data_IF_702557053865
#
_entry.id   IF_702557053865
#
_cell.length_a   1.000
_cell.length_b   1.000
_cell.length_c   1.000
_cell.angle_alpha   90.00
_cell.angle_beta   90.00
_cell.angle_gamma   90.00
#
_symmetry.space_group_name_H-M   'P 1'
#
loop_
_entity.id
_entity.type
_entity.pdbx_description
1 polymer ?
#
# COMPACT_ATOMS: atom_id res chain seq x y z
N UNK A 1 12.13 -18.47 -23.98
CA UNK A 1 12.13 -17.62 -23.38
C UNK A 1 10.99 -17.58 -21.86
N UNK A 2 12.00 -17.44 -20.77
CA UNK A 2 10.77 -17.85 -19.36
C UNK A 2 9.77 -16.71 -19.37
N UNK A 3 8.03 -16.81 -19.72
CA UNK A 3 7.51 -15.86 -19.00
C UNK A 3 7.60 -15.57 -17.80
N UNK A 4 8.22 -14.98 -16.63
CA UNK A 4 8.05 -14.96 -15.14
C UNK A 4 6.47 -14.21 -14.68
N UNK A 5 5.89 -15.63 -14.18
CA UNK A 5 4.59 -15.42 -14.13
C UNK A 5 4.51 -14.11 -13.07
N UNK A 6 3.71 -13.04 -13.57
CA UNK A 6 3.78 -12.09 -12.48
C UNK A 6 3.00 -12.36 -11.47
N UNK A 7 3.57 -12.11 -10.10
CA UNK A 7 2.78 -12.42 -8.97
C UNK A 7 2.05 -11.21 -8.79
N UNK A 8 0.79 -11.37 -8.48
CA UNK A 8 -0.23 -10.20 -8.71
C UNK A 8 -0.19 -9.29 -7.30
N UNK A 9 0.42 -9.74 -6.17
CA UNK A 9 0.90 -8.80 -5.08
C UNK A 9 1.85 -7.63 -5.32
N UNK A 10 2.33 -7.41 -6.14
CA UNK A 10 3.12 -6.09 -6.32
C UNK A 10 2.52 -5.34 -6.59
N UNK A 11 1.32 -5.42 -7.83
CA UNK A 11 0.23 -4.08 -8.31
C UNK A 11 -0.36 -3.89 -6.92
N UNK A 12 -0.74 -4.35 -5.96
CA UNK A 12 -0.93 -4.57 -4.48
C UNK A 12 -0.85 -2.80 -3.69
N UNK A 13 0.58 -2.65 -4.06
CA UNK A 13 1.59 -1.64 -3.46
C UNK A 13 0.87 0.00 -3.82
N UNK A 14 0.40 -0.07 -5.25
CA UNK A 14 0.42 1.49 -6.10
C UNK A 14 -1.30 1.50 -5.53
N UNK A 15 -1.86 0.49 -5.92
CA UNK A 15 -3.67 0.03 -5.74
C UNK A 15 -4.05 -0.39 -4.27
N UNK A 16 -3.60 -0.92 -2.98
CA UNK A 16 -3.59 -0.94 -1.79
C UNK A 16 -3.42 0.15 -1.19
N UNK A 17 -2.82 1.35 -1.72
CA UNK A 17 -2.72 2.93 -1.56
C UNK A 17 -4.09 3.50 -1.67
N UNK A 18 -5.43 2.79 -2.20
CA UNK A 18 -6.84 3.14 -2.57
C UNK A 18 -7.22 2.48 -1.45
N UNK A 19 -6.81 1.43 -1.16
CA UNK A 19 -7.65 0.35 -0.35
C UNK A 19 -6.64 0.24 1.19
N UNK A 20 -6.40 1.11 1.89
CA UNK A 20 -5.88 0.70 3.28
C UNK A 20 -7.33 1.37 4.45
N UNK A 21 -7.54 -0.30 4.37
CA UNK A 21 -8.29 -0.18 5.67
C UNK A 21 -7.54 -0.86 6.81
N UNK A 22 -7.69 -0.33 7.34
CA UNK A 22 -6.60 -0.29 8.53
C UNK A 22 -6.63 -1.66 9.18
N UNK A 23 -5.51 -2.17 9.40
CA UNK A 23 -4.68 -3.57 9.98
C UNK A 23 -3.77 -3.24 10.98
N UNK A 24 -4.18 -2.40 11.67
CA UNK A 24 -3.32 -1.89 12.66
C UNK A 24 -3.98 -1.86 13.98
N UNK A 25 -3.73 -3.20 14.32
CA UNK A 25 -4.13 -2.79 15.95
C UNK A 25 -2.55 -3.23 17.24
N UNK A 26 -2.70 -2.66 17.87
CA UNK A 26 -1.15 -2.60 18.89
C UNK A 26 -1.36 -3.32 19.36
N UNK A 27 -0.37 -4.04 18.99
CA UNK A 27 0.67 -4.89 19.24
C UNK A 27 1.01 -5.08 21.20
N UNK A 28 -0.12 -5.75 21.92
CA UNK A 28 0.14 -6.02 23.17
C UNK A 28 1.30 -7.23 23.51
N UNK A 29 2.14 -6.70 24.41
CA UNK A 29 3.45 -7.52 24.82
C UNK A 29 2.80 -8.64 25.10
N UNK A 30 3.65 -9.62 25.08
CA UNK A 30 3.21 -10.89 26.33
C UNK A 30 4.25 -10.77 27.27
N UNK A 31 2.70 -10.81 28.47
CA UNK A 31 3.47 -11.33 29.55
C UNK A 31 3.94 -12.50 30.01
N UNK A 32 5.20 -12.91 30.54
CA UNK A 32 5.83 -14.07 31.22
C UNK A 32 5.01 -15.24 31.20
N UNK A 33 5.66 -16.46 31.40
CA UNK A 33 5.34 -17.27 31.48
C UNK A 33 5.32 -18.11 33.08
N UNK A 34 4.18 -18.78 33.78
CA UNK A 34 4.07 -19.90 34.58
C UNK A 34 4.06 -21.27 34.23
N UNK A 35 4.51 -22.06 34.24
CA UNK A 35 4.22 -23.22 34.38
C UNK A 35 2.70 -24.14 35.10
N UNK A 36 2.77 -25.04 34.53
CA UNK A 36 3.26 -26.74 34.65
C UNK A 36 2.31 -27.56 33.98
N UNK A 37 2.78 -28.56 33.61
CA UNK A 37 1.88 -30.02 33.88
C UNK A 37 1.04 -30.86 32.71
N UNK A 38 1.41 -31.39 31.62
CA UNK A 38 1.24 -32.81 31.08
C UNK A 38 -0.42 -33.75 31.37
N UNK A 39 -1.23 -34.28 30.29
CA UNK A 39 -1.29 -35.10 30.12
C UNK A 39 -2.10 -35.18 28.74
N UNK A 40 -1.34 -36.52 27.97
CA UNK A 40 -1.98 -37.17 26.98
C UNK A 40 -3.12 -37.61 27.30
N UNK A 41 -3.75 -37.59 25.79
CA UNK A 41 -4.52 -38.79 25.50
C UNK A 41 -5.09 -38.84 24.12
N UNK A 42 -4.96 -40.24 23.10
CA UNK A 42 -5.06 -40.23 22.16
C UNK A 42 -6.96 -40.66 21.55
N UNK A 43 -7.25 -40.45 20.66
CA UNK A 43 -8.43 -41.40 19.64
C UNK A 43 -9.63 -40.76 19.36
N UNK A 44 -10.57 -40.58 18.79
CA UNK A 44 -10.44 -41.71 17.71
C UNK A 44 -11.89 -40.76 16.67
N UNK A 45 -11.23 -41.47 15.19
CA UNK A 45 -11.98 -41.18 14.37
C UNK A 45 -13.56 -41.76 14.51
N UNK A 46 -14.87 -40.75 13.53
CA UNK A 46 -16.17 -41.33 13.32
C UNK A 46 -16.49 -40.92 12.10
N UNK A 47 -16.67 -41.71 11.06
CA UNK A 47 -17.69 -41.52 9.76
C UNK A 47 -18.94 -41.32 10.20
N UNK A 48 -19.62 -40.39 9.33
CA UNK A 48 -20.86 -40.53 8.59
C UNK A 48 -21.58 -40.13 7.80
N UNK A 49 -21.65 -40.64 6.59
CA UNK A 49 -22.63 -41.02 5.77
C UNK A 49 -23.37 -39.52 5.01
N UNK A 50 -22.64 -39.79 3.72
CA UNK A 50 -23.87 -38.85 2.53
C UNK A 50 -25.03 -39.14 2.30
N UNK A 51 -25.91 -38.03 2.25
CA UNK A 51 -27.37 -38.50 1.69
C UNK A 51 -27.39 -37.50 1.03
N UNK A 52 -27.80 -37.66 -0.37
CA UNK A 52 -28.62 -36.73 -1.31
C UNK A 52 -30.08 -37.53 -1.21
N UNK A 53 -30.99 -36.44 -1.95
CA UNK A 53 -31.39 -36.37 -3.13
C UNK A 53 -32.00 -34.97 -3.19
N UNK A 54 -32.11 -34.67 -4.76
CA UNK A 54 -32.63 -34.20 -5.65
C UNK A 54 -34.24 -33.42 -5.26
N UNK A 55 -34.01 -31.93 -5.72
CA UNK A 55 -35.30 -31.38 -5.66
C UNK A 55 -35.09 -29.92 -6.37
N UNK A 56 -35.98 -29.92 -7.47
CA UNK A 56 -36.09 -29.01 -8.11
C UNK A 56 -36.00 -27.04 -7.88
N UNK A 57 -35.16 -26.56 -8.76
CA UNK A 57 -35.06 -24.99 -9.20
C UNK A 57 -36.93 -24.23 -9.36
N UNK A 58 -36.68 -24.10 -7.98
CA UNK A 58 -37.77 -22.86 -8.50
C UNK A 58 -37.09 -21.04 -8.03
N UNK A 59 -37.20 -20.61 -8.99
CA UNK A 59 -37.20 -19.29 -9.38
C UNK A 59 -38.30 -18.58 -8.21
N UNK A 60 -37.77 -18.11 -7.35
CA UNK A 60 -38.60 -17.13 -6.48
C UNK A 60 -37.45 -15.95 -6.41
N UNK A 61 -38.19 -14.68 -7.19
CA UNK A 61 -37.94 -13.34 -6.62
C UNK A 61 -38.08 -13.09 -5.59
N UNK A 62 -37.32 -13.48 -3.99
CA UNK A 62 -37.35 -12.64 -2.62
C UNK A 62 -37.76 -11.59 -2.91
N UNK A 63 -39.10 -10.02 -2.51
CA UNK A 63 -38.68 -8.42 -2.06
C UNK A 63 -38.02 -8.61 -0.68
N UNK A 64 -37.17 -7.79 -1.26
CA UNK A 64 -36.21 -6.83 -0.22
C UNK A 64 -37.14 -6.19 1.21
N UNK A 65 -37.29 -6.87 1.84
CA UNK A 65 -38.15 -7.04 2.92
C UNK A 65 -37.25 -6.23 3.83
N UNK A 66 -37.03 -5.38 3.95
CA UNK A 66 -35.77 -4.39 5.04
C UNK A 66 -36.54 -3.80 6.43
N UNK A 67 -38.06 -4.38 6.43
CA UNK A 67 -38.30 -3.96 8.01
C UNK A 67 -38.28 -4.97 9.38
N UNK A 68 -36.85 -5.53 8.85
CA UNK A 68 -36.70 -6.07 10.20
C UNK A 68 -35.23 -6.14 10.73
N UNK A 69 -34.67 -5.20 10.02
CA UNK A 69 -33.13 -4.95 10.44
C UNK A 69 -33.63 -3.58 11.88
N UNK A 70 -32.94 -4.77 12.69
CA UNK A 70 -32.62 -3.80 13.99
C UNK A 70 -32.24 -2.11 13.94
N UNK A 71 -33.02 -1.50 14.15
CA UNK A 71 -32.87 0.26 13.82
C UNK A 71 -31.97 0.74 15.07
N UNK A 72 -30.64 1.01 15.15
CA UNK A 72 -29.77 1.21 15.94
C UNK A 72 -30.37 2.53 16.29
N UNK A 73 -30.68 2.30 17.86
CA UNK A 73 -30.54 3.41 18.52
C UNK A 73 -29.30 3.75 19.32
N UNK A 74 -28.26 4.19 18.76
CA UNK A 74 -27.10 4.96 18.81
C UNK A 74 -27.21 5.71 20.27
N UNK A 75 -26.46 5.18 21.37
CA UNK A 75 -26.34 5.96 22.57
C UNK A 75 -26.92 7.75 22.29
N UNK A 76 -27.91 7.98 22.62
CA UNK A 76 -28.25 9.33 23.07
C UNK A 76 -28.64 10.34 21.94
N UNK A 77 -28.57 10.20 21.17
CA UNK A 77 -28.64 11.47 19.83
C UNK A 77 -29.83 10.97 18.71
N UNK A 78 -30.63 9.92 18.39
CA UNK A 78 -31.66 9.31 17.29
C UNK A 78 -32.87 9.74 17.94
N UNK A 79 -33.87 10.93 17.41
CA UNK A 79 -34.81 11.16 17.61
C UNK A 79 -35.83 10.28 17.36
N UNK A 80 -37.05 10.16 18.13
CA UNK A 80 -37.74 8.45 18.27
C UNK A 80 -38.61 8.48 16.82
N UNK A 81 -38.19 9.14 15.87
CA UNK A 81 -39.43 9.14 14.63
C UNK A 81 -37.89 9.60 13.37
N UNK A 82 -37.35 8.91 12.85
CA UNK A 82 -36.44 8.80 11.75
C UNK A 82 -37.27 8.26 10.64
N UNK A 83 -37.72 8.97 10.09
CA UNK A 83 -38.68 8.34 8.67
C UNK A 83 -37.27 8.42 7.33
N UNK A 84 -36.91 7.13 7.48
CA UNK A 84 -36.18 6.69 5.86
C UNK A 84 -36.40 7.23 4.81
N UNK A 85 -36.04 7.80 3.70
CA UNK A 85 -36.02 7.86 2.29
C UNK A 85 -35.99 6.67 1.30
N UNK A 86 -36.43 5.98 0.90
CA UNK A 86 -36.06 4.63 0.14
C UNK A 86 -36.14 4.85 -0.84
N UNK A 87 -34.79 4.88 -1.97
CA UNK A 87 -34.42 4.95 -3.31
C UNK A 87 -35.36 3.65 -4.22
N UNK A 88 -35.25 3.85 -5.29
CA UNK A 88 -35.70 2.94 -6.29
C UNK A 88 -34.65 1.37 -6.28
N UNK A 89 -33.38 1.29 -6.18
CA UNK A 89 -32.78 0.81 -5.67
C UNK A 89 -32.62 -0.27 -4.52
N UNK A 90 -33.14 0.14 -3.18
CA UNK A 90 -33.59 -0.50 -1.93
C UNK A 90 -32.86 0.31 -1.30
N UNK A 91 -31.96 1.34 -1.33
CA UNK A 91 -31.33 2.32 -0.64
C UNK A 91 -32.05 2.99 0.28
N UNK A 92 -32.28 2.70 1.67
CA UNK A 92 -32.65 3.45 2.72
C UNK A 92 -31.79 4.57 3.32
N UNK A 93 -32.04 6.04 3.42
CA UNK A 93 -31.19 6.81 4.22
C UNK A 93 -32.15 7.81 4.67
N UNK A 94 -31.40 8.53 5.42
CA UNK A 94 -31.44 9.88 6.21
C UNK A 94 -30.71 10.98 6.66
N UNK A 95 -30.99 11.96 6.06
CA UNK A 95 -30.67 13.29 5.85
C UNK A 95 -30.49 13.84 7.03
N UNK A 96 -29.21 13.45 7.96
CA UNK A 96 -28.68 14.84 9.04
C UNK A 96 -28.54 15.85 9.27
N UNK A 97 -27.89 16.56 8.14
CA UNK A 97 -27.90 18.13 7.79
C UNK A 97 -27.67 18.08 6.37
N UNK A 98 -28.26 19.18 5.89
CA UNK A 98 -28.12 19.20 4.82
C UNK A 98 -26.57 20.30 4.52
N UNK A 99 -25.91 20.13 3.05
CA UNK A 99 -25.17 20.68 2.94
C UNK A 99 -25.45 21.62 2.26
N UNK A 100 -24.81 23.25 1.69
CA UNK A 100 -24.80 24.31 1.04
C UNK A 100 -23.67 24.14 0.04
N UNK A 101 -22.68 23.14 -0.07
CA UNK A 101 -22.04 23.95 -1.13
C UNK A 101 -22.46 22.78 -2.23
N UNK A 102 -21.15 22.46 -2.97
CA UNK A 102 -21.11 21.54 -4.52
C UNK A 102 -21.70 20.17 -4.23
N UNK A 103 -22.81 19.65 -5.06
CA UNK A 103 -23.00 18.52 -6.02
C UNK A 103 -22.63 17.79 -6.25
N UNK A 104 -21.77 16.50 -5.54
CA UNK A 104 -21.03 15.64 -7.18
C UNK A 104 -21.46 15.37 -8.17
N UNK A 105 -20.94 15.12 -9.25
CA UNK A 105 -21.17 14.40 -10.44
C UNK A 105 -20.32 13.43 -10.60
N UNK A 106 -21.24 12.42 -11.70
CA UNK A 106 -20.19 10.96 -11.99
C UNK A 106 -18.87 11.70 -12.50
N UNK A 107 -17.65 11.08 -12.33
CA UNK A 107 -16.63 11.33 -12.43
C UNK A 107 -15.82 12.48 -11.61
N UNK A 108 -16.66 12.97 -10.84
CA UNK A 108 -15.95 13.69 -10.04
C UNK A 108 -14.96 12.82 -8.53
N UNK A 109 -13.98 13.62 -7.94
CA UNK A 109 -13.75 13.30 -6.80
C UNK A 109 -14.53 13.94 -5.83
N UNK A 110 -14.47 12.84 -4.94
CA UNK A 110 -15.77 12.80 -4.15
C UNK A 110 -14.76 12.77 -2.27
N UNK A 111 -14.55 13.38 -1.33
CA UNK A 111 -13.87 13.08 -0.14
C UNK A 111 -14.93 12.64 1.16
N UNK A 112 -15.34 11.75 1.59
CA UNK A 112 -16.05 11.76 2.57
C UNK A 112 -15.27 11.57 3.75
N UNK A 113 -16.01 11.76 5.26
CA UNK A 113 -15.62 11.25 6.58
C UNK A 113 -16.71 9.88 6.66
N UNK A 114 -16.35 9.10 7.24
CA UNK A 114 -17.60 7.75 7.60
C UNK A 114 -17.65 7.90 8.93
N UNK A 115 -18.31 7.03 9.07
CA UNK A 115 -18.30 5.78 10.35
C UNK A 115 -19.18 4.61 10.17
N UNK A 116 -18.86 3.59 10.06
CA UNK A 116 -19.51 2.70 9.44
C UNK A 116 -19.62 1.16 10.24
N UNK A 117 -20.39 0.68 10.37
CA UNK A 117 -21.21 -0.17 11.18
C UNK A 117 -21.77 -1.41 10.43
N UNK A 118 -21.39 -2.93 10.99
CA UNK A 118 -22.01 -3.93 10.37
C UNK A 118 -23.27 -3.94 10.92
N UNK A 119 -24.81 -4.19 10.28
CA UNK A 119 -25.89 -4.24 11.34
C UNK A 119 -26.34 -5.63 12.30
N UNK A 120 -26.89 -5.56 13.41
CA UNK A 120 -26.73 -7.01 13.85
C UNK A 120 -28.09 -7.46 12.43
N UNK A 121 -27.59 -9.32 12.94
CA UNK A 121 -28.27 -10.08 12.41
C UNK A 121 -29.84 -10.04 12.87
N UNK A 122 -30.48 -9.37 13.51
CA UNK A 122 -31.68 -9.39 13.93
C UNK A 122 -32.04 -8.25 14.84
N UNK A 123 -33.10 -7.76 15.36
CA UNK A 123 -33.63 -5.96 16.22
C UNK A 123 -32.75 -6.28 17.94
N UNK A 124 -32.28 -8.05 17.94
CA UNK A 124 -31.72 -7.97 19.49
C UNK A 124 -30.65 -8.07 19.49
N UNK A 125 -29.30 -8.56 18.20
CA UNK A 125 -28.05 -7.68 18.08
C UNK A 125 -27.65 -6.60 17.75
N UNK A 126 -26.65 -6.04 19.05
CA UNK A 126 -26.15 -4.66 18.31
C UNK A 126 -25.11 -4.71 16.79
N UNK A 127 -25.67 -3.48 16.62
CA UNK A 127 -24.57 -3.98 15.32
C UNK A 127 -23.01 -3.27 15.91
N UNK A 128 -21.78 -3.74 15.10
CA UNK A 128 -20.48 -3.72 15.10
C UNK A 128 -19.81 -2.71 14.45
N UNK A 129 -19.48 -1.56 15.27
CA UNK A 129 -18.39 -0.73 14.84
C UNK A 129 -17.39 -1.47 13.78
N UNK A 130 -17.18 -1.24 12.45
CA UNK A 130 -16.08 -1.82 11.46
C UNK A 130 -15.01 -0.76 11.47
N UNK A 131 -15.15 0.31 11.31
CA UNK A 131 -14.34 1.83 10.73
C UNK A 131 -14.93 2.94 10.93
N UNK A 132 -14.17 4.05 11.63
CA UNK A 132 -14.26 5.55 11.83
C UNK A 132 -13.52 6.13 11.33
N UNK A 133 -13.57 7.04 9.98
CA UNK A 133 -12.65 7.90 9.37
C UNK A 133 -12.38 9.04 10.78
N UNK A 134 -14.07 9.56 11.57
CA UNK A 134 -13.48 10.55 12.21
C UNK A 134 -12.13 10.07 13.65
N UNK A 135 -12.32 8.87 13.98
CA UNK A 135 -11.73 8.02 14.81
C UNK A 135 -9.80 8.22 14.65
N UNK A 136 -9.94 7.86 13.20
CA UNK A 136 -8.49 7.64 12.38
C UNK A 136 -7.62 9.28 12.00
N UNK A 137 -8.68 9.97 11.46
CA UNK A 137 -8.84 11.47 11.02
C UNK A 137 -8.08 11.00 9.50
N UNK A 138 -8.47 9.96 9.04
CA UNK A 138 -8.06 9.64 7.48
C UNK A 138 -9.47 9.40 6.53
N UNK A 139 -10.12 10.50 6.32
CA UNK A 139 -11.18 10.54 5.29
C UNK A 139 -10.94 9.77 4.25
N UNK A 140 -12.00 9.11 3.44
CA UNK A 140 -12.02 8.59 2.14
C UNK A 140 -12.17 9.28 0.70
N UNK A 141 -11.71 8.78 -0.01
CA UNK A 141 -11.55 10.00 -1.26
C UNK A 141 -11.82 9.18 -2.25
N UNK A 142 -12.47 9.17 -3.31
CA UNK A 142 -12.76 7.83 -4.45
C UNK A 142 -13.74 9.17 -5.42
N UNK A 143 -13.62 8.50 -6.66
CA UNK A 143 -13.96 8.90 -8.32
C UNK A 143 -15.32 8.36 -8.01
N UNK A 144 -16.61 9.16 -7.92
CA UNK A 144 -17.86 8.91 -8.17
C UNK A 144 -18.05 8.37 -9.09
N UNK A 145 -19.05 6.71 -9.56
CA UNK A 145 -19.37 5.95 -10.11
C UNK A 145 -18.09 5.19 -10.73
N UNK A 146 -16.96 4.87 -10.25
CA UNK A 146 -16.26 4.46 -10.85
C UNK A 146 -16.16 3.24 -10.29
N UNK A 147 -16.57 2.48 -9.16
CA UNK A 147 -16.83 0.66 -8.21
C UNK A 147 -15.81 1.12 -7.51
N UNK A 148 -14.96 1.96 -7.13
CA UNK A 148 -14.13 1.89 -6.13
C UNK A 148 -14.52 1.98 -4.83
N UNK A 149 -15.75 1.88 -4.56
CA UNK A 149 -16.63 1.99 -3.00
C UNK A 149 -17.86 0.89 -3.30
N UNK A 150 -18.53 0.26 -2.72
CA UNK A 150 -19.31 -0.41 -2.99
C UNK A 150 -20.84 0.48 -3.54
N UNK A 151 -21.87 0.08 -4.01
CA UNK A 151 -22.91 0.73 -4.96
C UNK A 151 -23.92 1.38 -4.12
N UNK A 152 -24.36 1.27 -2.83
CA UNK A 152 -25.07 1.43 -2.10
C UNK A 152 -24.14 3.25 -1.46
N UNK A 153 -22.65 3.32 -1.18
CA UNK A 153 -21.95 4.50 -1.02
C UNK A 153 -22.35 5.49 -1.81
N UNK A 154 -22.03 5.00 -3.14
CA UNK A 154 -21.89 5.58 -4.49
C UNK A 154 -23.48 6.64 -4.45
N UNK A 155 -24.07 5.88 -4.48
CA UNK A 155 -25.60 6.29 -4.98
C UNK A 155 -26.25 6.68 -3.43
N UNK A 156 -25.51 6.71 -2.25
CA UNK A 156 -26.67 7.66 -1.14
C UNK A 156 -25.25 8.73 -1.16
N UNK A 157 -24.19 9.38 -1.98
CA UNK A 157 -23.89 10.51 -1.77
C UNK A 157 -23.92 11.13 -3.44
N UNK A 158 -24.56 11.11 -4.15
CA UNK A 158 -24.87 11.70 -5.16
C UNK A 158 -25.64 12.74 -5.45
N UNK A 159 -26.65 13.08 -4.64
CA UNK A 159 -27.60 13.84 -4.19
C UNK A 159 -27.06 15.09 -3.31
N UNK A 160 -26.22 14.55 -2.60
CA UNK A 160 -25.32 15.63 -1.37
C UNK A 160 -25.28 16.23 -2.12
N UNK A 161 -24.82 17.74 -0.73
CA UNK A 161 -24.40 19.07 -1.13
C UNK A 161 -22.47 18.62 -0.38
N UNK A 162 -21.82 19.56 -0.56
CA UNK A 162 -20.48 19.46 0.24
C UNK A 162 -20.84 20.54 1.59
N UNK A 163 -20.70 19.49 3.02
CA UNK A 163 -20.93 19.91 3.84
C UNK A 163 -22.53 18.88 4.88
N UNK A 164 -22.61 18.32 3.74
CA UNK A 164 -24.04 17.88 3.98
C UNK A 164 -23.40 16.13 5.14
N UNK A 165 -24.52 16.03 5.72
CA UNK A 165 -24.46 14.39 6.23
C UNK A 165 -25.57 13.54 6.84
N UNK A 166 -25.10 12.47 6.53
CA UNK A 166 -26.67 11.30 5.94
C UNK A 166 -25.77 9.95 6.60
N UNK A 167 -27.60 9.61 6.99
CA UNK A 167 -27.54 8.12 7.12
C UNK A 167 -27.77 7.32 6.23
N UNK A 168 -27.31 6.27 5.81
CA UNK A 168 -27.18 5.27 4.77
C UNK A 168 -27.89 3.89 5.92
N UNK A 169 -28.66 2.82 5.53
CA UNK A 169 -28.87 1.73 5.88
C UNK A 169 -28.70 1.41 4.32
N UNK A 170 -27.64 0.26 3.93
CA UNK A 170 -27.48 -0.25 2.92
C UNK A 170 -27.58 -2.08 2.87
N UNK A 171 -28.24 -2.34 1.68
CA UNK A 171 -29.31 -3.71 1.99
C UNK A 171 -27.86 -4.57 1.58
N UNK A 172 -27.75 -5.62 1.60
CA UNK A 172 -26.48 -7.16 1.19
C UNK A 172 -26.42 -6.36 -0.47
N UNK A 173 -27.45 -6.34 -1.58
CA UNK A 173 -27.23 -6.21 -2.79
C UNK A 173 -26.51 -5.11 -3.36
N UNK A 174 -26.72 -3.94 -2.00
CA UNK A 174 -25.66 -2.77 -2.52
C UNK A 174 -24.46 -2.74 -1.98
N UNK A 175 -24.11 -3.63 -1.46
CA UNK A 175 -23.11 -3.78 -0.35
C UNK A 175 -22.23 -4.65 -0.44
N UNK A 176 -21.84 -6.11 -0.41
CA UNK A 176 -21.50 -7.46 -0.63
C UNK A 176 -21.64 -8.69 -0.88
N UNK A 177 -23.32 -8.29 -0.71
CA UNK A 177 -24.61 -9.33 -1.61
C UNK A 177 -24.28 -10.35 -0.62
N UNK A 178 -24.69 -11.57 -1.23
CA UNK A 178 -24.86 -12.95 -0.69
C UNK A 178 -23.71 -13.44 -0.67
N UNK A 179 -22.32 -13.54 -1.22
CA UNK A 179 -21.29 -14.03 -0.87
C UNK A 179 -19.92 -13.40 -0.04
N UNK A 180 -20.63 -12.20 0.26
CA UNK A 180 -19.94 -11.36 1.87
C UNK A 180 -18.44 -11.00 0.71
N UNK A 181 -17.59 -10.61 1.69
CA UNK A 181 -16.36 -9.76 1.59
C UNK A 181 -15.41 -9.86 2.50
N UNK A 182 -14.09 -10.45 2.74
CA UNK A 182 -13.50 -9.89 3.39
C UNK A 182 -13.74 -10.69 4.90
N UNK A 183 -13.87 -9.16 6.16
CA UNK A 183 -14.38 -9.45 7.07
C UNK A 183 -16.01 -9.03 7.10
N UNK A 184 -16.48 -8.77 6.35
CA UNK A 184 -17.82 -8.89 5.84
C UNK A 184 -18.71 -10.06 5.34
N UNK A 185 -19.76 -10.36 6.15
CA UNK A 185 -20.51 -12.06 6.07
C UNK A 185 -21.22 -11.80 5.25
N UNK A 186 -22.06 -13.21 4.49
CA UNK A 186 -22.71 -13.04 3.60
C UNK A 186 -24.05 -12.26 3.94
N UNK A 187 -24.73 -11.79 3.06
CA UNK A 187 -26.05 -11.26 3.11
C UNK A 187 -26.09 -10.37 4.61
N UNK A 188 -25.07 -9.29 4.35
CA UNK A 188 -24.95 -8.16 5.75
C UNK A 188 -25.35 -6.86 4.96
N UNK A 189 -26.44 -6.29 5.94
CA UNK A 189 -26.40 -4.50 5.80
C UNK A 189 -25.22 -4.19 6.18
N UNK A 190 -25.31 -2.36 6.21
CA UNK A 190 -24.03 -1.67 6.20
C UNK A 190 -24.91 -0.51 7.22
N UNK A 191 -24.72 -0.27 8.30
CA UNK A 191 -25.15 1.28 8.37
C UNK A 191 -23.53 1.77 8.03
N UNK A 192 -23.83 3.21 7.55
CA UNK A 192 -22.80 4.26 7.11
C UNK A 192 -23.38 5.15 7.47
N UNK A 193 -23.22 6.00 8.23
CA UNK A 193 -22.92 7.46 8.31
C UNK A 193 -22.11 8.03 7.59
N UNK A 194 -21.85 9.31 6.48
CA UNK A 194 -21.19 9.51 5.91
C UNK A 194 -21.73 11.36 5.81
N UNK A 195 -20.29 11.89 6.19
CA UNK A 195 -20.26 13.31 5.35
C UNK A 195 -19.34 13.95 3.99
N UNK A 196 -20.39 14.57 3.27
CA UNK A 196 -19.34 14.90 2.44
C UNK A 196 -18.83 16.04 2.59
N UNK A 197 -17.05 16.19 2.29
CA UNK A 197 -16.19 16.87 2.79
C UNK A 197 -15.46 17.95 1.78
N UNK A 198 -16.04 17.07 0.25
CA UNK A 198 -15.26 17.87 -0.54
C UNK A 198 -15.59 17.50 -1.76
N UNK A 199 -15.62 18.06 -3.10
CA UNK A 199 -15.60 17.51 -4.37
C UNK A 199 -15.34 18.12 -5.38
N UNK A 200 -14.14 17.82 -6.08
CA UNK A 200 -13.53 18.26 -7.06
C UNK A 200 -13.43 17.50 -8.61
N UNK A 201 -13.27 18.35 -9.79
CA UNK A 201 -13.80 17.83 -10.70
C UNK A 201 -12.08 17.31 -11.38
N UNK A 202 -12.29 16.21 -12.28
CA UNK A 202 -10.92 15.80 -12.13
C UNK A 202 -10.17 16.00 -13.36
N UNK A 203 -8.49 15.98 -12.65
CA UNK A 203 -7.32 16.90 -13.50
C UNK A 203 -7.95 15.91 -15.22
N UNK A 204 -7.34 16.75 -15.88
CA UNK A 204 -7.50 16.69 -17.15
C UNK A 204 -6.11 16.20 -18.05
N UNK A 205 -5.62 15.47 -18.32
CA UNK A 205 -4.87 15.25 -19.29
C UNK A 205 -3.69 16.05 -20.51
N UNK A 206 -2.93 16.81 -20.15
CA UNK A 206 -2.10 17.40 -21.40
C UNK A 206 -2.08 17.23 -22.57
N UNK A 207 -3.41 18.12 -22.98
CA UNK A 207 -3.77 17.82 -24.68
C UNK A 207 -2.59 17.66 -24.98
N UNK A 208 -2.00 16.86 -26.34
CA UNK A 208 -0.99 16.47 -27.38
C UNK A 208 -1.63 15.79 -28.27
N UNK A 209 -0.48 16.11 -29.59
CA UNK A 209 -0.82 15.47 -31.14
C UNK A 209 -0.46 14.20 -30.60
N UNK A 210 -1.57 13.16 -31.39
CA UNK A 210 -0.84 11.76 -31.73
C UNK A 210 0.40 11.83 -32.72
N UNK A 211 0.45 12.57 -33.31
CA UNK A 211 1.89 12.41 -34.06
C UNK A 211 2.60 12.73 -33.73
N UNK A 212 2.99 13.74 -32.45
CA UNK A 212 4.11 13.74 -31.52
C UNK A 212 5.06 12.77 -30.69
N UNK A 213 4.01 11.79 -30.50
CA UNK A 213 4.57 10.62 -29.33
C UNK A 213 5.77 10.06 -30.10
N UNK A 214 6.50 9.66 -29.24
CA UNK A 214 7.67 8.59 -29.60
C UNK A 214 7.18 7.04 -29.25
N UNK A 215 7.24 6.42 -30.38
CA UNK A 215 6.97 4.99 -29.78
C UNK A 215 8.45 3.91 -29.74
N UNK A 216 8.04 3.19 -28.75
CA UNK A 216 9.22 2.33 -28.33
C UNK A 216 9.21 0.95 -29.00
N UNK A 217 10.34 -0.10 -29.21
CA UNK A 217 9.87 -1.17 -29.63
C UNK A 217 8.88 -2.01 -28.95
N UNK A 218 8.75 -1.52 -27.82
CA UNK A 218 7.31 -2.75 -26.92
C UNK A 218 6.01 -2.17 -27.41
N UNK A 219 5.95 -0.58 -27.78
CA UNK A 219 4.41 -0.20 -28.30
C UNK A 219 4.53 0.62 -27.28
N UNK A 220 5.20 0.67 -26.17
CA UNK A 220 4.78 2.65 -25.52
C UNK A 220 5.07 3.55 -25.98
N UNK A 221 4.10 4.28 -26.01
CA UNK A 221 4.50 5.87 -26.61
C UNK A 221 4.25 6.67 -25.64
N UNK A 222 5.42 7.65 -25.79
CA UNK A 222 5.81 8.70 -25.13
C UNK A 222 6.20 10.11 -25.56
N UNK A 223 5.75 11.44 -24.78
CA UNK A 223 6.40 12.26 -24.93
C UNK A 223 6.61 13.07 -23.96
N UNK A 224 7.39 14.00 -23.87
CA UNK A 224 8.63 14.82 -22.72
C UNK A 224 7.67 16.19 -22.89
N UNK A 225 6.21 16.13 -21.94
CA UNK A 225 6.03 17.55 -21.26
C UNK A 225 6.83 18.81 -21.03
N UNK A 226 7.81 18.61 -20.26
CA UNK A 226 8.69 19.34 -19.47
C UNK A 226 10.08 18.48 -19.69
N UNK A 227 11.34 19.11 -20.10
CA UNK A 227 12.35 18.40 -19.81
C UNK A 227 12.65 18.63 -18.47
N UNK A 228 13.61 17.37 -17.86
CA UNK A 228 13.96 17.79 -16.51
C UNK A 228 15.45 18.77 -16.87
N UNK A 229 16.02 18.53 -15.65
CA UNK A 229 17.56 19.09 -15.82
C UNK A 229 18.40 18.12 -14.54
N UNK A 230 19.66 18.56 -14.99
CA UNK A 230 20.89 17.73 -13.35
C UNK A 230 21.26 16.93 -14.86
N UNK A 231 22.36 16.36 -14.18
CA UNK A 231 23.14 15.02 -15.04
C UNK A 231 22.97 13.77 -15.12
N UNK A 232 22.47 13.44 -13.74
CA UNK A 232 21.50 12.30 -13.85
C UNK A 232 20.09 11.73 -14.90
N UNK A 233 20.33 10.96 -15.45
CA UNK A 233 19.01 9.96 -16.49
C UNK A 233 18.52 8.51 -15.66
N UNK A 234 17.32 8.10 -15.82
CA UNK A 234 16.46 7.31 -14.87
C UNK A 234 17.27 6.41 -15.92
N UNK A 235 18.39 5.34 -15.19
CA UNK A 235 18.10 4.33 -15.98
C UNK A 235 18.05 2.47 -15.25
N UNK A 236 17.90 1.11 -15.28
CA UNK A 236 17.59 0.11 -14.79
C UNK A 236 18.22 0.09 -13.62
N UNK A 237 17.72 -0.41 -12.58
CA UNK A 237 18.17 0.08 -10.91
C UNK A 237 17.88 0.40 -10.44
N UNK A 238 17.52 2.06 -10.95
CA UNK A 238 17.72 3.20 -10.24
C UNK A 238 16.38 3.28 -9.39
N UNK A 239 16.38 3.69 -8.33
CA UNK A 239 15.05 4.09 -7.26
C UNK A 239 14.86 5.45 -7.97
N UNK A 240 13.72 5.55 -7.87
CA UNK A 240 13.12 7.14 -8.59
C UNK A 240 11.85 6.85 -7.94
N UNK A 241 11.26 8.43 -7.74
CA UNK A 241 9.82 8.89 -6.99
C UNK A 241 9.70 10.02 -7.35
N UNK A 242 8.17 9.32 -7.95
CA UNK A 242 7.49 10.77 -8.98
C UNK A 242 6.07 10.55 -8.40
N UNK A 243 6.02 11.81 -8.90
CA UNK A 243 4.69 12.26 -8.81
C UNK A 243 3.65 11.59 -10.19
N UNK A 244 2.31 11.06 -10.40
CA UNK A 244 1.53 10.69 -11.32
C UNK A 244 0.17 10.62 -11.17
N UNK A 245 -0.29 10.78 -12.39
CA UNK A 245 -1.78 10.87 -12.50
C UNK A 245 -2.19 9.62 -13.79
N UNK A 246 -2.70 8.75 -13.48
CA UNK A 246 -3.44 7.77 -14.45
C UNK A 246 -5.41 8.10 -14.95
N UNK A 247 -5.30 7.85 -16.18
CA UNK A 247 -6.35 8.07 -17.30
C UNK A 247 -6.72 6.67 -18.34
N UNK A 248 -7.83 5.95 -17.97
CA UNK A 248 -8.51 5.22 -19.64
C UNK A 248 -7.62 6.28 -20.79
N UNK A 249 -7.19 5.41 -21.51
CA UNK A 249 -7.19 6.22 -22.73
C UNK A 249 -8.13 6.13 -24.02
N UNK A 250 -9.33 5.19 -23.58
CA UNK A 250 -10.40 4.70 -24.37
C UNK A 250 -11.80 5.86 -23.96
N UNK A 251 -11.35 7.55 -23.88
CA UNK A 251 -11.86 8.40 -23.59
C UNK A 251 -11.09 9.06 -22.06
N UNK A 252 -10.22 10.07 -21.92
CA UNK A 252 -9.59 10.18 -20.58
C UNK A 252 -10.29 10.21 -19.17
N UNK A 253 -10.68 9.05 -18.91
CA UNK A 253 -11.65 8.85 -17.50
C UNK A 253 -10.44 8.34 -16.78
N UNK A 254 -10.65 9.58 -15.42
CA UNK A 254 -9.60 9.50 -14.46
C UNK A 254 -10.21 8.39 -13.73
N UNK A 255 -8.64 8.06 -13.69
CA UNK A 255 -8.56 6.56 -12.20
C UNK A 255 -8.04 7.15 -11.30
N UNK A 256 -6.58 7.14 -11.28
CA UNK A 256 -5.96 7.83 -9.55
C UNK A 256 -5.13 8.81 -9.91
N UNK A 257 -4.25 9.52 -8.90
CA UNK A 257 -2.90 10.38 -8.97
C UNK A 257 -2.41 10.34 -7.63
N UNK A 258 -1.47 10.88 -7.38
CA UNK A 258 -0.53 10.45 -6.17
C UNK A 258 -0.59 12.16 -5.55
N UNK A 259 -1.38 13.23 -6.52
CA UNK A 259 -1.67 14.52 -6.15
C UNK A 259 -2.89 14.39 -4.83
N UNK A 260 -3.80 13.58 -4.76
CA UNK A 260 -5.02 13.89 -3.63
C UNK A 260 -3.88 12.58 -2.59
N UNK A 261 -3.43 12.04 -2.37
CA UNK A 261 -2.74 11.47 -0.97
C UNK A 261 -1.95 12.49 -0.86
N UNK A 262 -1.39 13.58 -1.40
CA UNK A 262 0.12 14.27 -0.80
C UNK A 262 1.06 13.91 -0.93
N UNK A 263 1.27 12.28 -2.05
CA UNK A 263 3.10 11.91 -1.35
C UNK A 263 3.04 11.38 -3.14
N UNK A 264 4.37 11.76 -3.30
CA UNK A 264 4.93 10.96 -4.46
C UNK A 264 4.72 9.67 -4.43
N UNK A 265 5.39 8.65 -5.18
CA UNK A 265 5.40 7.28 -5.07
C UNK A 265 6.83 6.72 -5.71
N UNK A 266 7.39 6.09 -4.73
CA UNK A 266 8.85 5.66 -4.91
C UNK A 266 8.99 4.25 -5.35
N UNK A 267 9.80 3.79 -6.43
CA UNK A 267 10.05 2.66 -6.73
C UNK A 267 11.11 2.10 -6.97
N UNK A 268 12.06 0.80 -7.78
CA UNK A 268 13.22 1.11 -8.56
C UNK A 268 13.18 0.05 -9.97
N UNK A 269 13.09 1.05 -10.57
CA UNK A 269 13.24 0.71 -11.81
C UNK A 269 13.47 -0.86 -12.60
N UNK A 270 13.07 -1.75 -13.22
CA UNK A 270 12.61 -2.98 -13.45
C UNK A 270 12.98 -3.94 -12.37
N UNK A 271 12.13 -3.86 -11.33
CA UNK A 271 12.01 -4.83 -10.37
C UNK A 271 10.47 -5.73 -10.38
N UNK A 272 10.13 -4.69 -11.31
CA UNK A 272 8.55 -5.69 -11.22
C UNK A 272 7.27 -5.15 -10.34
N UNK A 273 8.01 -3.16 -9.36
CA UNK A 273 7.25 -3.07 -8.23
C UNK A 273 5.83 -2.75 -9.17
N UNK A 274 5.98 -2.05 -10.31
CA UNK A 274 4.53 -1.44 -11.32
C UNK A 274 4.79 -2.18 -12.31
N UNK A 275 3.65 -1.94 -13.24
CA UNK A 275 3.68 -2.35 -14.22
C UNK A 275 4.98 -2.07 -15.60
N UNK A 276 5.15 -3.02 -16.24
CA UNK A 276 6.14 -2.35 -17.35
C UNK A 276 6.05 -1.33 -18.16
N UNK A 277 5.23 -1.07 -18.66
CA UNK A 277 4.92 0.15 -19.46
C UNK A 277 5.44 1.40 -18.48
N UNK A 278 4.56 1.52 -17.23
CA UNK A 278 5.78 2.37 -16.25
C UNK A 278 7.26 2.43 -16.02
N UNK A 279 7.65 1.38 -16.08
CA UNK A 279 9.25 1.02 -15.45
C UNK A 279 9.57 1.63 -17.04
N UNK A 280 9.66 1.10 -18.16
CA UNK A 280 10.25 1.50 -19.81
C UNK A 280 9.48 3.11 -19.86
N UNK A 281 8.83 3.45 -19.51
CA UNK A 281 8.56 5.12 -19.81
C UNK A 281 9.07 6.09 -18.90
N UNK A 282 9.64 5.69 -17.87
CA UNK A 282 10.61 6.48 -16.62
C UNK A 282 11.88 6.38 -17.38
N UNK A 283 12.26 5.74 -18.46
CA UNK A 283 14.06 5.48 -18.40
C UNK A 283 14.32 7.06 -19.34
N UNK A 284 15.44 6.84 -19.01
CA UNK A 284 15.96 8.24 -19.54
C UNK A 284 15.67 9.71 -19.36
N UNK A 285 14.40 10.03 -17.92
CA UNK A 285 13.64 10.80 -17.89
C UNK A 285 14.71 11.52 -17.17
N UNK A 286 14.92 13.11 -16.65
CA UNK A 286 15.88 13.27 -15.62
C UNK A 286 14.80 14.42 -14.57
N UNK A 287 15.65 14.59 -13.64
CA UNK A 287 14.81 15.44 -12.18
C UNK A 287 14.18 16.30 -12.84
N UNK A 288 13.04 16.66 -12.24
CA UNK A 288 12.30 17.85 -12.75
C UNK A 288 11.43 17.49 -14.31
N UNK A 289 11.59 16.88 -14.93
CA UNK A 289 11.30 16.10 -16.18
C UNK A 289 9.33 15.88 -15.76
N UNK A 290 8.49 16.27 -16.98
CA UNK A 290 7.33 15.72 -16.70
C UNK A 290 7.11 14.57 -18.08
N UNK A 291 6.40 13.95 -18.29
CA UNK A 291 6.41 13.12 -19.50
C UNK A 291 4.88 12.25 -19.80
N UNK A 292 4.29 12.32 -20.30
CA UNK A 292 3.04 11.63 -20.85
C UNK A 292 3.39 10.36 -21.49
N UNK A 293 2.52 9.22 -20.92
CA UNK A 293 2.83 7.55 -21.30
C UNK A 293 1.72 7.48 -22.24
N UNK A 294 1.32 6.75 -23.09
CA UNK A 294 -0.12 5.93 -23.38
C UNK A 294 0.89 4.52 -23.75
N UNK A 295 -0.01 3.99 -23.00
CA UNK A 295 0.51 2.26 -22.37
C UNK A 295 -0.35 1.75 -23.14
N UNK A 296 0.07 0.53 -23.82
CA UNK A 296 -1.05 -0.33 -24.53
C UNK A 296 -1.08 -1.41 -23.78
N UNK A 297 -2.64 -2.13 -23.42
CA UNK A 297 -2.79 -2.95 -22.19
C UNK A 297 -1.95 -4.20 -22.07
N UNK A 298 -1.25 -4.74 -23.00
CA UNK A 298 -0.35 -5.74 -22.38
C UNK A 298 1.52 -5.08 -21.75
N UNK A 299 1.20 -4.06 -21.62
CA UNK A 299 2.30 -3.01 -20.67
C UNK A 299 2.01 -2.70 -19.41
N UNK A 300 0.60 -2.87 -19.41
CA UNK A 300 -0.50 -2.10 -18.45
C UNK A 300 -1.07 -3.35 -17.58
N UNK A 301 -1.85 -3.80 -17.19
CA UNK A 301 -2.85 -4.74 -16.90
C UNK A 301 -3.47 -5.66 -17.56
N UNK A 302 -3.11 -5.39 -18.79
CA UNK A 302 -3.36 -6.70 -19.92
C UNK A 302 -4.86 -7.29 -20.11
N UNK A 303 -4.89 -8.68 -19.96
CA UNK A 303 -6.40 -9.18 -19.74
C UNK A 303 -7.40 -9.40 -18.48
N UNK A 304 -6.79 -8.86 -17.94
CA UNK A 304 -7.29 -9.34 -16.44
C UNK A 304 -7.73 -8.14 -15.91
N UNK A 305 -6.95 -6.45 -16.26
CA UNK A 305 -8.10 -5.48 -15.78
C UNK A 305 -7.66 -5.50 -14.48
N UNK A 306 -8.97 -4.39 -13.60
CA UNK A 306 -8.04 -3.90 -12.21
C UNK A 306 -9.71 -3.96 -11.79
N UNK A 307 -10.46 -4.72 -10.53
CA UNK A 307 -11.74 -5.07 -10.07
C UNK A 307 -12.98 -4.28 -11.54
N UNK A 308 -13.54 -3.68 -11.15
CA UNK A 308 -14.91 -3.21 -12.25
C UNK A 308 -13.94 -1.26 -12.44
N UNK A 309 -13.25 -1.30 -11.56
CA UNK A 309 -12.42 -0.16 -12.35
C UNK A 309 -11.83 0.42 -13.36
N UNK A 310 -10.98 -0.91 -13.70
CA UNK A 310 -10.35 -0.87 -14.95
C UNK A 310 -11.21 -2.16 -16.32
N UNK A 311 -11.78 -2.02 -16.96
CA UNK A 311 -11.68 -3.19 -17.67
C UNK A 311 -10.14 -3.84 -18.50
N UNK A 312 -10.54 -5.34 -18.71
CA UNK A 312 -9.61 -6.21 -19.17
C UNK A 312 -9.14 -5.54 -20.67
N UNK A 313 -7.70 -5.49 -20.85
CA UNK A 313 -7.23 -4.99 -22.45
C UNK A 313 -7.42 -3.71 -22.28
N UNK A 314 -7.84 -2.72 -21.54
CA UNK A 314 -7.55 -1.31 -21.75
C UNK A 314 -6.29 -0.75 -21.41
N UNK A 315 -5.99 0.20 -22.63
CA UNK A 315 -4.47 1.04 -22.73
C UNK A 315 -5.05 2.21 -21.85
N UNK A 316 -4.12 2.62 -21.26
CA UNK A 316 -3.52 3.87 -20.04
C UNK A 316 -2.73 4.93 -20.79
N UNK A 317 -3.31 6.39 -20.58
CA UNK A 317 -3.20 7.14 -20.41
C UNK A 317 -2.56 7.69 -19.37
N UNK A 318 -0.80 7.96 -18.97
CA UNK A 318 -0.54 8.31 -17.67
C UNK A 318 0.14 9.37 -17.70
N UNK A 319 0.50 10.46 -16.97
CA UNK A 319 1.72 11.67 -16.70
C UNK A 319 2.27 11.50 -15.55
N UNK A 320 3.39 11.83 -15.65
CA UNK A 320 4.62 11.15 -14.36
C UNK A 320 5.30 12.37 -14.40
N UNK A 321 5.57 13.13 -13.53
CA UNK A 321 6.62 14.50 -12.75
C UNK A 321 7.34 13.56 -11.77
N UNK A 322 9.10 13.23 -12.73
CA UNK A 322 10.26 12.64 -11.77
C UNK A 322 10.64 13.61 -10.89
N UNK A 323 10.74 13.59 -9.53
CA UNK A 323 11.04 14.02 -8.12
C UNK A 323 12.49 13.65 -8.13
N UNK A 324 12.79 12.65 -7.80
CA UNK A 324 14.32 12.54 -7.36
C UNK A 324 14.41 11.16 -8.04
N UNK A 325 15.84 10.71 -8.18
CA UNK A 325 16.56 9.13 -9.16
C UNK A 325 18.04 8.89 -8.15
N UNK A 326 17.86 8.22 -7.26
CA UNK A 326 18.66 7.63 -6.70
C UNK A 326 19.44 6.14 -7.05
N UNK A 327 21.04 6.63 -7.87
CA UNK A 327 21.64 5.04 -8.26
C UNK A 327 21.58 4.40 -7.38
N UNK A 328 21.66 2.92 -7.59
CA UNK A 328 21.78 1.65 -6.34
C UNK A 328 22.97 2.02 -5.72
N UNK A 329 23.25 1.55 -4.56
CA UNK A 329 24.63 1.87 -3.64
C UNK A 329 25.36 0.95 -4.69
N UNK A 330 26.65 0.62 -4.82
CA UNK A 330 27.80 0.30 -5.47
C UNK A 330 28.99 0.22 -3.94
N UNK A 331 28.93 -1.11 -3.43
CA UNK A 331 30.50 -1.39 -2.22
C UNK A 331 31.31 -0.64 -3.26
N UNK A 332 32.13 0.10 -2.62
CA UNK A 332 33.36 1.06 -2.43
C UNK A 332 34.33 -0.42 -2.35
N UNK A 333 35.11 -0.28 -3.36
CA UNK A 333 36.16 -1.32 -3.75
C UNK A 333 37.64 -0.66 -2.56
N UNK A 334 37.91 -1.75 -1.28
CA UNK A 334 38.67 -2.00 -0.28
C UNK A 334 39.16 -2.93 -0.45
N UNK A 335 40.79 -2.51 -0.40
CA UNK A 335 41.97 -3.75 -0.61
C UNK A 335 41.88 -4.75 0.17
N UNK A 336 41.70 -5.74 0.62
CA UNK A 336 41.79 -6.77 1.64
C UNK A 336 42.76 -6.38 2.53
N UNK A 337 44.19 -6.10 2.36
CA UNK A 337 44.89 -5.69 3.39
C UNK A 337 44.89 -4.22 3.90
N UNK A 338 43.67 -3.64 3.43
CA UNK A 338 43.62 -2.19 4.19
C UNK A 338 42.81 -2.11 5.55
N UNK A 339 42.12 -3.92 5.67
CA UNK A 339 40.75 -4.02 6.59
C UNK A 339 41.73 -4.59 7.89
N UNK A 340 41.47 -3.73 9.04
CA UNK A 340 41.43 -4.01 10.10
C UNK A 340 41.02 -5.43 10.43
N UNK A 341 41.57 -6.57 11.31
CA UNK A 341 40.38 -7.36 11.47
C UNK A 341 40.27 -7.80 13.02
N UNK A 342 39.18 -7.86 13.82
CA UNK A 342 39.30 -8.20 15.56
C UNK A 342 39.43 -9.11 15.18
N UNK A 343 39.30 -9.66 16.97
CA UNK A 343 39.92 -11.00 17.81
C UNK A 343 38.18 -11.82 16.91
N UNK A 344 36.93 -11.18 16.83
CA UNK A 344 36.00 -11.76 16.37
C UNK A 344 36.08 -12.51 15.26
N UNK A 345 36.34 -12.15 14.64
CA UNK A 345 36.91 -12.55 12.81
C UNK A 345 36.15 -11.83 12.05
N UNK A 346 35.52 -10.31 12.67
CA UNK A 346 35.05 -9.18 11.81
C UNK A 346 35.81 -8.62 11.27
N UNK A 347 36.01 -7.29 10.12
CA UNK A 347 35.95 -7.13 9.17
C UNK A 347 36.29 -5.71 9.11
N UNK A 348 37.02 -4.11 9.18
CA UNK A 348 36.21 -3.05 8.73
C UNK A 348 37.38 -2.43 8.45
N UNK A 349 36.90 -1.44 7.94
CA UNK A 349 37.96 -0.17 7.18
C UNK A 349 37.09 0.86 6.80
N UNK A 350 37.63 2.17 7.53
CA UNK A 350 36.82 3.52 7.82
C UNK A 350 37.06 4.22 6.26
N UNK A 351 36.03 4.15 5.50
CA UNK A 351 35.80 4.51 3.72
C UNK A 351 35.87 6.62 4.56
N UNK A 352 35.27 6.88 5.25
CA UNK A 352 35.39 8.53 5.93
C UNK A 352 35.61 8.01 7.50
N UNK A 353 36.65 8.49 8.61
CA UNK A 353 36.69 8.54 9.60
C UNK A 353 35.53 9.49 10.22
N UNK A 354 34.80 9.47 10.89
CA UNK A 354 33.85 10.14 11.41
C UNK A 354 34.41 11.40 12.26
N UNK A 355 34.34 12.91 12.87
CA UNK A 355 34.96 13.86 13.82
C UNK A 355 34.01 14.12 14.90
N UNK A 356 32.62 13.22 14.98
CA UNK A 356 31.81 13.53 16.14
C UNK A 356 31.97 12.24 17.13
N UNK A 357 31.23 12.45 18.16
CA UNK A 357 31.07 11.59 19.18
C UNK A 357 31.05 9.65 18.58
N UNK A 358 31.66 8.56 19.74
CA UNK A 358 31.71 7.29 19.82
C UNK A 358 30.44 7.05 20.26
N UNK A 359 29.76 5.97 20.17
CA UNK A 359 28.45 5.39 21.31
C UNK A 359 28.62 5.13 22.16
N UNK A 360 28.31 5.05 23.05
CA UNK A 360 28.07 4.33 24.31
C UNK A 360 27.09 3.29 24.50
N UNK A 361 27.22 2.07 24.79
CA UNK A 361 26.30 0.54 25.12
C UNK A 361 25.28 1.59 25.69
N UNK A 362 23.95 1.00 24.84
CA UNK A 362 22.58 1.32 25.20
C UNK A 362 22.43 2.58 24.46
N UNK A 363 23.06 3.42 23.98
CA UNK A 363 22.85 4.37 23.15
C UNK A 363 22.10 3.67 22.05
N UNK A 364 21.12 4.94 21.33
CA UNK A 364 20.29 5.00 19.97
C UNK A 364 21.49 5.43 19.14
N UNK A 365 22.01 4.42 17.70
CA UNK A 365 22.74 5.18 17.05
C UNK A 365 21.64 5.47 15.53
N UNK A 366 21.93 6.14 15.22
CA UNK A 366 21.04 6.71 14.05
C UNK A 366 21.88 6.69 12.68
N UNK A 367 21.60 5.79 11.67
CA UNK A 367 22.68 5.09 10.41
C UNK A 367 22.01 5.21 9.38
N UNK A 368 22.47 5.64 8.20
CA UNK A 368 22.18 4.97 7.00
C UNK A 368 23.17 3.71 6.69
N UNK A 369 22.56 2.79 5.88
CA UNK A 369 23.12 1.36 5.58
C UNK A 369 22.94 0.78 3.70
N UNK A 370 23.55 0.03 3.59
CA UNK A 370 23.66 -1.15 1.98
C UNK A 370 23.98 -2.13 2.92
N UNK A 371 23.68 -3.55 2.45
CA UNK A 371 24.03 -4.62 2.69
C UNK A 371 23.90 -5.17 1.30
N UNK A 372 25.23 -5.91 1.31
CA UNK A 372 25.30 -6.92 0.01
C UNK A 372 25.83 -8.55 0.26
N UNK A 373 25.56 -9.48 -0.05
CA UNK A 373 26.61 -10.27 -0.29
C UNK A 373 27.97 -10.41 -0.65
N UNK A 374 28.69 -11.29 -0.54
CA UNK A 374 30.12 -11.34 -1.08
C UNK A 374 30.15 -11.56 -2.89
N UNK A 375 28.90 -11.73 -3.36
CA UNK A 375 28.99 -11.48 -4.93
C UNK A 375 28.50 -10.17 -5.36
N UNK A 376 28.09 -9.69 -4.58
CA UNK A 376 27.59 -7.93 -4.80
C UNK A 376 26.48 -7.79 -4.73
N UNK A 377 25.35 -8.91 -4.68
CA UNK A 377 23.97 -8.73 -4.66
C UNK A 377 23.32 -7.83 -2.98
N UNK A 378 23.22 -6.56 -3.86
CA UNK A 378 22.31 -6.10 -2.84
C UNK A 378 21.33 -6.78 -1.92
N UNK A 379 20.88 -6.46 -0.78
CA UNK A 379 19.56 -7.59 -0.20
C UNK A 379 18.88 -6.42 0.38
N UNK A 380 19.57 -5.25 1.26
CA UNK A 380 19.06 -4.11 1.92
C UNK A 380 19.64 -3.18 1.92
N UNK A 381 18.72 -2.02 1.72
CA UNK A 381 19.69 -0.95 2.12
C UNK A 381 18.68 0.41 2.74
N UNK A 382 19.25 1.19 4.02
CA UNK A 382 17.90 2.43 4.33
C UNK A 382 17.86 3.55 3.41
N UNK A 383 18.77 3.48 2.54
CA UNK A 383 18.77 4.52 1.12
C UNK A 383 17.05 4.36 0.32
N UNK A 384 17.02 3.00 -0.34
CA UNK A 384 16.00 3.11 -0.60
C UNK A 384 15.16 2.70 -0.13
N UNK A 385 14.62 2.99 1.27
CA UNK A 385 13.76 3.16 2.61
C UNK A 385 13.68 4.54 2.61
N UNK A 386 14.50 5.95 2.52
CA UNK A 386 14.58 7.23 2.51
C UNK A 386 14.52 7.26 3.73
N UNK A 387 14.80 6.75 4.88
CA UNK A 387 14.65 6.85 6.23
C UNK A 387 15.84 6.62 7.00
N UNK A 388 16.76 6.79 7.81
CA UNK A 388 18.15 5.76 8.44
C UNK A 388 17.33 4.90 9.29
N UNK A 389 18.00 3.75 9.63
CA UNK A 389 17.63 2.90 10.76
C UNK A 389 18.20 3.39 11.96
N UNK A 390 17.29 2.84 13.16
CA UNK A 390 17.39 3.19 14.68
C UNK A 390 18.01 2.46 15.39
N UNK A 391 18.79 2.11 16.36
CA UNK A 391 18.73 0.99 17.26
C UNK A 391 19.33 1.61 18.16
N UNK A 392 19.46 0.29 19.35
CA UNK A 392 20.32 0.48 20.46
C UNK A 392 20.92 -0.29 20.41
N UNK A 393 22.70 0.26 20.26
CA UNK A 393 23.85 -0.38 20.36
C UNK A 393 24.41 -1.34 21.13
N UNK A 394 24.93 -2.01 21.32
CA UNK A 394 25.87 -3.30 22.24
C UNK A 394 24.37 -3.79 23.14
N UNK A 395 22.86 -3.95 22.91
CA UNK A 395 22.36 -4.95 23.19
C UNK A 395 21.60 -5.68 22.47
N UNK A 396 22.13 -6.30 21.69
CA UNK A 396 21.84 -7.47 20.51
C UNK A 396 20.76 -7.23 19.66
N UNK A 397 19.84 -6.26 19.57
CA UNK A 397 18.82 -5.69 18.91
C UNK A 397 19.55 -5.48 17.53
N UNK A 398 20.84 -5.86 16.53
CA UNK A 398 21.14 -6.18 15.56
C UNK A 398 22.23 -7.26 15.48
N UNK A 399 22.45 -8.19 14.07
CA UNK A 399 23.62 -8.77 13.87
C UNK A 399 24.80 -8.09 15.01
N UNK A 400 25.62 -9.40 15.76
CA UNK A 400 26.53 -9.38 16.58
C UNK A 400 27.87 -8.54 15.80
N UNK A 401 27.75 -9.21 14.27
CA UNK A 401 29.15 -7.91 14.18
C UNK A 401 28.87 -6.52 13.30
N UNK A 402 27.13 -5.75 13.51
CA UNK A 402 27.09 -4.57 13.69
C UNK A 402 27.31 -4.43 15.55
N UNK A 403 26.51 -4.29 16.36
CA UNK A 403 26.84 -4.61 17.53
C UNK A 403 28.47 -4.33 18.33
N UNK A 404 29.64 -5.17 17.37
CA UNK A 404 30.81 -4.33 17.45
C UNK A 404 31.57 -3.76 16.33
N UNK A 405 31.25 -3.59 15.47
CA UNK A 405 31.57 -2.59 14.46
C UNK A 405 31.18 -1.24 14.06
N UNK A 406 29.75 -1.02 14.59
CA UNK A 406 29.25 0.31 14.74
C UNK A 406 29.74 1.13 15.87
N UNK A 407 29.81 0.39 17.21
CA UNK A 407 30.51 0.60 18.43
C UNK A 407 31.57 1.54 18.29
N UNK A 408 32.25 1.34 17.36
CA UNK A 408 34.36 2.08 17.14
C UNK A 408 33.96 3.18 16.54
N UNK A 409 32.54 3.39 15.83
CA UNK A 409 32.61 4.58 15.06
C UNK A 409 32.37 5.93 15.48
N UNK A 410 32.77 6.95 14.57
CA UNK A 410 32.46 8.46 15.18
C UNK A 410 31.48 8.79 14.45
N UNK A 411 30.62 9.73 14.92
CA UNK A 411 29.51 10.56 14.31
C UNK A 411 29.91 11.47 12.80
N UNK A 412 29.24 11.52 11.77
CA UNK A 412 30.00 11.59 10.27
C UNK A 412 30.50 10.79 9.74
N UNK A 413 31.25 9.48 10.26
CA UNK A 413 31.62 8.79 9.63
C UNK A 413 31.60 7.63 8.89
N UNK A 414 31.56 7.21 7.72
CA UNK A 414 31.45 5.84 7.00
C UNK A 414 32.12 4.93 6.46
N UNK A 415 32.00 3.54 7.32
CA UNK A 415 32.59 2.33 7.61
C UNK A 415 32.60 1.15 6.40
N UNK A 416 32.82 0.38 5.97
CA UNK A 416 32.76 -0.95 5.36
C UNK A 416 32.99 -1.88 6.59
N UNK A 417 31.94 -2.87 6.58
CA UNK A 417 32.01 -4.00 7.44
C UNK A 417 32.14 -5.23 6.33
N UNK A 418 33.03 -6.04 6.63
CA UNK A 418 32.84 -7.81 6.12
C UNK A 418 32.46 -8.19 7.46
N UNK A 419 31.40 -8.81 7.45
CA UNK A 419 30.40 -9.63 8.62
C UNK A 419 31.10 -11.30 8.41
N UNK A 420 31.46 -11.69 8.83
CA UNK A 420 31.46 -13.65 8.63
C UNK A 420 29.93 -13.75 9.40
N UNK A 421 29.31 -15.22 8.73
CA UNK A 421 28.19 -15.64 9.19
C UNK A 421 28.06 -15.66 10.32
N UNK A 422 28.58 -16.56 11.39
CA UNK A 422 28.62 -16.43 12.62
C UNK A 422 28.42 -15.29 13.53
N UNK A 423 28.69 -14.19 13.05
CA UNK A 423 28.59 -12.79 13.43
C UNK A 423 27.06 -12.12 12.98
N UNK A 424 26.87 -12.61 11.57
CA UNK A 424 25.86 -11.92 11.07
C UNK A 424 24.53 -13.25 11.20
N UNK A 425 24.00 -13.91 10.64
CA UNK A 425 22.61 -14.96 10.33
C UNK A 425 22.75 -16.37 10.33
N UNK A 426 24.18 -16.95 10.11
CA UNK A 426 24.66 -18.07 10.54
C UNK A 426 24.15 -19.23 9.39
N UNK A 427 23.91 -20.20 10.30
CA UNK A 427 23.80 -21.34 9.36
C UNK A 427 22.29 -21.38 8.90
N UNK A 428 21.73 -20.57 9.27
CA UNK A 428 20.00 -20.66 8.73
C UNK A 428 20.26 -19.58 8.09
N UNK A 429 20.85 -18.73 8.13
CA UNK A 429 20.90 -17.35 6.94
C UNK A 429 19.02 -16.63 6.89
N UNK A 430 18.65 -16.00 6.37
CA UNK A 430 17.61 -15.40 6.13
C UNK A 430 16.62 -15.36 4.59
N UNK A 431 16.05 -16.70 4.84
CA UNK A 431 15.56 -16.97 3.58
C UNK A 431 14.19 -15.82 3.35
N UNK A 432 13.92 -15.80 1.78
CA UNK A 432 14.42 -16.23 0.82
C UNK A 432 16.01 -15.05 0.19
N UNK A 433 16.09 -14.10 0.96
CA UNK A 433 17.03 -12.93 0.92
C UNK A 433 19.16 -13.17 1.23
N UNK A 434 18.82 -13.92 2.24
CA UNK A 434 20.53 -14.15 2.53
C UNK A 434 20.30 -15.68 3.03
N UNK A 435 21.39 -15.87 1.93
CA UNK A 435 21.78 -17.81 1.98
C UNK A 435 22.21 -17.82 3.43
N UNK A 436 21.99 -19.74 3.97
CA UNK A 436 22.81 -19.91 5.05
C UNK A 436 24.27 -19.80 4.99
N UNK A 437 24.89 -19.37 6.40
CA UNK A 437 26.35 -19.30 6.34
C UNK A 437 26.84 -18.25 5.10
N UNK A 438 26.49 -17.07 4.70
CA UNK A 438 26.21 -15.78 4.20
C UNK A 438 27.75 -15.00 4.88
N UNK A 439 28.63 -14.80 4.25
CA UNK A 439 29.47 -13.58 4.89
C UNK A 439 28.45 -12.42 4.02
N UNK A 440 28.37 -11.41 5.14
CA UNK A 440 27.76 -10.21 4.62
C UNK A 440 28.67 -9.40 4.45
N UNK A 441 28.75 -8.07 3.73
CA UNK A 441 29.43 -6.50 3.46
C UNK A 441 28.34 -5.69 3.72
N UNK A 442 29.15 -5.00 5.05
CA UNK A 442 28.01 -3.38 4.95
C UNK A 442 28.79 -2.51 4.75
N UNK A 443 28.26 -1.19 4.10
CA UNK A 443 28.60 0.30 4.22
C UNK A 443 27.34 0.49 5.12
N UNK A 444 28.34 1.14 6.27
CA UNK A 444 27.15 1.93 7.64
C UNK A 444 27.75 3.50 7.50
N UNK A 445 26.94 4.22 7.21
CA UNK A 445 27.42 6.21 8.08
C UNK A 445 26.32 6.15 8.99
N UNK A 446 27.78 6.83 10.07
CA UNK A 446 26.87 6.70 11.51
C UNK A 446 26.53 8.06 11.44
N UNK A 447 24.95 8.61 11.46
CA UNK A 447 24.71 9.82 11.22
C UNK A 447 24.61 10.46 12.23
N UNK A 448 24.33 10.32 13.51
CA UNK A 448 23.61 10.59 15.43
C UNK A 448 23.67 9.39 15.91
N UNK A 449 23.79 10.04 17.63
CA UNK A 449 23.93 9.49 18.58
C UNK A 449 22.72 9.89 19.55
N UNK A 450 21.80 8.76 20.03
CA UNK A 450 21.25 9.90 21.03
C UNK A 450 21.17 9.38 22.62
#
# INVERSE_FOLDING_TARGET
>A
MNKKRFTLMSIFAILALVFVVAACGPAVPPEDAGTTEAAATSAVAAEATAVEPEGAAQDTAVPADNSGVGMLDLEQKQPEDVSYEVTDSGLNYYVMEEGDGATPKTGDIVTTDYVMWLAGADETTPPQLIDDSLASGQPITFVLGSGQVFPGWEEGVTDMQVGGKRQLLIPPELAFGADGGGIFPPNSSIILQVSLLDVEEPPQPTAVSPDDYTTTDSGLQYIDLEEGSGDLTVEEGDSVTADFIIWLADGPRYFTGSYQQGQPFSFSVGSGQVFPGWEEGMLGMQVGGKRQLLIPSDLALGEEGYGDAIPPNSDLLMEVALNDVRKPAVQTEVDESEFTTTDSGLKYYDIVEGDGPSPEPGQTVVVHYTGWLEDGTQFDSSLDQGTPFEFPIGQGNVIAGWDEGVASMKVGGKRQLIVPADLAYGAAGFPPTIPANATLVFEVELLDVK
#
